data_IF_409424667796
#
_entry.id   IF_409424667796
#
_cell.length_a   1.000
_cell.length_b   1.000
_cell.length_c   1.000
_cell.angle_alpha   90.00
_cell.angle_beta   90.00
_cell.angle_gamma   90.00
#
_symmetry.space_group_name_H-M   'P 1'
#
loop_
_entity.id
_entity.type
_entity.pdbx_description
1 polymer ?
#
# COMPACT_ATOMS: atom_id res chain seq x y z
N UNK A 1 0.22 -4.67 11.50
CA UNK A 1 -0.04 -3.21 12.34
C UNK A 1 1.01 -2.87 11.28
N UNK A 2 2.33 -3.47 10.58
CA UNK A 2 3.30 -2.77 9.65
C UNK A 2 3.17 -3.26 8.70
N UNK A 3 2.12 -4.17 8.12
CA UNK A 3 1.52 -3.58 6.63
C UNK A 3 0.91 -2.41 6.33
N UNK A 4 0.00 -2.21 7.35
CA UNK A 4 -1.46 -0.91 6.88
C UNK A 4 0.33 0.70 7.15
N UNK A 5 0.86 0.80 8.29
CA UNK A 5 1.96 1.87 8.06
C UNK A 5 2.74 2.10 6.75
N UNK A 6 3.32 0.45 6.20
CA UNK A 6 3.59 0.35 4.86
C UNK A 6 3.07 1.23 4.06
N UNK A 7 1.32 0.95 3.67
CA UNK A 7 0.62 1.30 2.69
C UNK A 7 0.36 2.62 2.82
N UNK A 8 0.36 3.63 3.78
CA UNK A 8 0.49 4.50 4.20
C UNK A 8 1.84 5.64 3.85
N UNK A 9 2.95 4.88 4.00
CA UNK A 9 3.35 5.39 3.39
C UNK A 9 3.70 5.72 2.22
N UNK A 10 3.69 4.15 1.37
CA UNK A 10 3.09 4.35 -0.12
C UNK A 10 2.04 5.15 -0.71
N UNK A 11 0.83 5.90 0.45
CA UNK A 11 0.15 6.93 0.26
C UNK A 11 0.87 8.65 0.28
N UNK A 12 2.17 8.55 0.71
CA UNK A 12 2.43 10.16 0.61
C UNK A 12 2.67 10.11 2.44
N UNK A 13 2.02 9.40 3.56
CA UNK A 13 1.98 9.50 5.05
C UNK A 13 3.18 9.18 5.23
N UNK A 14 4.74 9.81 5.54
CA UNK A 14 5.83 9.53 5.95
C UNK A 14 5.78 9.54 7.85
N UNK A 15 5.06 10.41 8.07
CA UNK A 15 4.58 9.93 9.86
C UNK A 15 4.21 8.37 10.06
N UNK A 16 4.46 7.77 9.35
CA UNK A 16 4.01 6.22 9.31
C UNK A 16 4.87 5.38 9.32
N UNK A 17 6.33 5.78 8.91
CA UNK A 17 7.58 5.47 8.61
C UNK A 17 8.64 5.21 10.09
N UNK A 18 7.82 5.73 11.68
CA UNK A 18 8.35 5.44 12.51
C UNK A 18 7.57 4.43 13.14
N UNK A 19 8.66 3.43 13.73
CA UNK A 19 8.30 2.73 14.79
C UNK A 19 8.62 2.68 16.20
N UNK A 20 7.89 1.94 17.22
CA UNK A 20 7.98 2.62 18.51
C UNK A 20 9.20 1.34 19.12
N UNK A 21 9.44 0.34 18.19
CA UNK A 21 10.64 -0.77 18.16
C UNK A 21 11.30 -0.81 16.98
N UNK A 22 13.00 -0.59 17.16
CA UNK A 22 13.46 -0.49 15.71
C UNK A 22 14.00 -1.33 15.18
N UNK A 23 13.53 -2.89 15.81
CA UNK A 23 13.68 -4.21 15.09
C UNK A 23 11.84 -4.45 14.08
N UNK A 24 10.86 -3.44 14.63
CA UNK A 24 9.58 -3.40 14.25
C UNK A 24 9.83 -3.39 12.45
N UNK A 25 10.50 -4.00 11.71
CA UNK A 25 10.08 -3.85 10.44
C UNK A 25 9.85 -5.42 9.28
N UNK A 26 9.10 -4.54 7.94
CA UNK A 26 8.87 -6.00 7.29
C UNK A 26 10.12 -6.27 6.47
N UNK A 27 10.05 -7.55 6.52
CA UNK A 27 11.45 -8.33 5.76
C UNK A 27 10.96 -7.69 4.22
N UNK A 28 12.12 -8.42 3.93
CA UNK A 28 12.22 -7.93 1.73
C UNK A 28 10.94 -8.59 1.24
N UNK A 29 10.96 -9.96 1.64
CA UNK A 29 9.75 -10.91 0.96
C UNK A 29 8.04 -10.16 1.65
N UNK A 30 8.25 -9.59 2.73
CA UNK A 30 6.87 -8.64 2.90
C UNK A 30 6.78 -7.72 1.90
N UNK A 31 7.80 -6.68 2.28
CA UNK A 31 7.60 -5.21 1.52
C UNK A 31 7.61 -5.50 0.01
N UNK A 32 8.15 -6.54 -0.49
CA UNK A 32 7.62 -6.78 -1.97
C UNK A 32 6.54 -7.24 -2.52
N UNK A 33 6.06 -8.29 -1.34
CA UNK A 33 4.68 -8.44 -0.98
C UNK A 33 3.78 -7.70 -1.66
N UNK A 34 3.67 -6.81 -0.42
CA UNK A 34 2.49 -6.05 -0.08
C UNK A 34 2.72 -4.47 -1.09
N UNK A 35 3.85 -4.58 -1.39
CA UNK A 35 4.12 -3.53 -2.80
C UNK A 35 3.59 -3.60 -4.52
N UNK A 36 3.96 -5.14 -4.33
CA UNK A 36 2.55 -5.55 -5.94
C UNK A 36 1.36 -5.83 -5.63
N UNK A 37 1.21 -6.61 -4.35
CA UNK A 37 -0.20 -6.30 -4.05
C UNK A 37 -0.74 -4.63 -4.10
N UNK A 38 -0.32 -4.13 -3.46
CA UNK A 38 -0.58 -2.64 -3.53
C UNK A 38 -0.70 -1.61 -5.20
N UNK A 39 0.22 -2.55 -6.03
CA UNK A 39 0.24 -1.73 -7.41
C UNK A 39 -1.11 -2.48 -7.93
N UNK A 40 -0.92 -3.80 -7.68
CA UNK A 40 -2.26 -4.82 -8.78
C UNK A 40 -3.66 -4.14 -8.10
N UNK A 41 -3.82 -3.66 -7.20
CA UNK A 41 -4.86 -3.19 -6.89
C UNK A 41 -5.45 -2.08 -6.84
N UNK A 42 -4.31 -0.57 -7.03
CA UNK A 42 -4.29 0.29 -7.57
C UNK A 42 -4.72 0.56 -9.13
N UNK A 43 -4.13 -0.20 -9.72
CA UNK A 43 -4.66 -0.29 -11.43
C UNK A 43 -6.13 -0.71 -11.40
N UNK A 44 -6.57 -2.40 -10.90
CA UNK A 44 -7.40 -2.53 -11.06
C UNK A 44 -8.92 -1.56 -10.49
N UNK A 45 -8.68 -0.67 -9.53
CA UNK A 45 -9.40 0.25 -8.79
C UNK A 45 -9.87 1.70 -9.67
N UNK A 46 -8.66 1.81 -10.46
CA UNK A 46 -8.78 2.92 -11.15
C UNK A 46 -9.27 2.48 -12.48
N UNK A 47 -9.14 1.32 -12.87
CA UNK A 47 -10.05 1.16 -14.40
C UNK A 47 -11.31 1.16 -13.65
N UNK A 48 -11.96 -0.01 -12.74
CA UNK A 48 -13.11 -0.24 -12.02
C UNK A 48 -14.03 1.02 -11.57
N UNK A 49 -12.98 2.05 -11.21
CA UNK A 49 -14.13 3.60 -10.78
C UNK A 49 -13.75 4.09 -12.19
N UNK A 50 -13.20 4.03 -13.34
CA UNK A 50 -13.46 4.40 -14.51
C UNK A 50 -14.85 3.87 -15.20
N UNK A 51 -14.49 3.15 -15.10
CA UNK A 51 -15.77 2.18 -15.39
C UNK A 51 -17.54 2.40 -15.43
N UNK A 52 -17.26 2.53 -14.05
CA UNK A 52 -18.34 3.27 -13.30
C UNK A 52 -18.82 4.79 -13.69
N UNK A 53 -17.89 5.51 -13.43
CA UNK A 53 -18.33 6.85 -14.10
C UNK A 53 -18.50 6.76 -15.49
N UNK A 54 -18.37 6.53 -16.36
CA UNK A 54 -18.49 6.09 -17.82
C UNK A 54 -20.04 5.98 -17.67
N UNK A 55 -20.28 4.71 -17.11
CA UNK A 55 -22.54 4.19 -17.01
C UNK A 55 -22.27 3.25 -17.77
N UNK A 56 -21.02 2.16 -17.46
CA UNK A 56 -20.74 0.91 -17.60
C UNK A 56 -21.33 0.16 -16.89
#
# INVERSE_FOLDING_TARGET
MLYYKHLMVLNGEREYALHFNESDALSDAQRNYVEAQYALFREWYAQWSADIRDGH
#
